data_IF_610347633665
#
_entry.id   IF_610347633665
#
_cell.length_a   1.000
_cell.length_b   1.000
_cell.length_c   1.000
_cell.angle_alpha   90.00
_cell.angle_beta   90.00
_cell.angle_gamma   90.00
#
_symmetry.space_group_name_H-M   'P 1'
#
loop_
_entity.id
_entity.type
_entity.pdbx_description
1 polymer ?
#
# COMPACT_ATOMS: atom_id res chain seq x y z
N UNK A 1 6.03 -26.62 -25.39
CA UNK A 1 5.49 -25.91 -25.45
C UNK A 1 5.04 -24.98 -24.26
N UNK A 2 4.98 -25.35 -24.20
CA UNK A 2 4.26 -24.22 -23.67
C UNK A 2 4.32 -23.48 -23.12
N UNK A 3 4.25 -23.82 -23.17
CA UNK A 3 4.12 -22.68 -22.10
C UNK A 3 3.36 -21.31 -23.15
N UNK A 4 2.30 -21.66 -23.52
CA UNK A 4 2.49 -20.63 -24.05
C UNK A 4 1.22 -19.97 -23.27
N UNK A 5 1.27 -20.56 -22.19
CA UNK A 5 -0.32 -20.03 -21.42
C UNK A 5 0.54 -19.25 -20.17
N UNK A 6 1.83 -18.93 -19.97
CA UNK A 6 2.51 -17.85 -19.58
C UNK A 6 2.17 -16.48 -20.31
N UNK A 7 1.72 -16.51 -21.64
CA UNK A 7 1.60 -15.78 -22.22
C UNK A 7 0.36 -14.96 -22.71
N UNK A 8 -0.50 -15.81 -21.70
CA UNK A 8 -1.82 -15.06 -21.31
C UNK A 8 -1.62 -13.82 -20.62
N UNK A 9 -2.08 -12.61 -21.21
CA UNK A 9 -2.10 -11.50 -20.45
C UNK A 9 -3.45 -11.10 -19.38
N UNK A 10 -3.96 -12.68 -19.60
CA UNK A 10 -5.23 -12.60 -18.61
C UNK A 10 -5.25 -13.10 -17.59
N UNK A 11 -4.06 -13.90 -17.22
CA UNK A 11 -3.75 -14.54 -16.09
C UNK A 11 -3.96 -13.28 -15.34
N UNK A 12 -4.51 -13.60 -14.47
CA UNK A 12 -4.93 -12.78 -13.03
C UNK A 12 -4.16 -12.81 -11.79
N UNK A 13 -4.39 -11.63 -10.83
CA UNK A 13 -3.77 -11.92 -10.14
C UNK A 13 -4.29 -13.06 -9.16
N UNK A 14 -5.70 -13.48 -9.61
CA UNK A 14 -6.15 -14.61 -9.03
C UNK A 14 -5.72 -16.08 -8.87
N UNK A 15 -5.07 -15.99 -10.21
CA UNK A 15 -4.53 -17.04 -10.42
C UNK A 15 -2.86 -17.19 -10.39
N UNK A 16 -2.29 -16.29 -10.38
CA UNK A 16 -1.35 -16.44 -9.47
C UNK A 16 -0.99 -16.56 -7.85
N UNK A 17 -2.20 -15.99 -7.40
CA UNK A 17 -2.32 -16.07 -6.02
C UNK A 17 -2.84 -17.48 -5.55
N UNK A 18 -3.23 -18.04 -6.85
CA UNK A 18 -3.37 -19.58 -6.29
C UNK A 18 -1.89 -20.70 -6.41
N UNK A 19 -1.42 -20.30 -7.15
CA UNK A 19 -0.41 -21.32 -7.67
C UNK A 19 1.12 -20.75 -6.49
N UNK A 20 1.04 -18.98 -6.83
CA UNK A 20 2.60 -18.47 -6.35
C UNK A 20 2.53 -17.42 -6.09
N UNK A 21 2.10 -17.06 -4.01
CA UNK A 21 2.11 -16.12 -3.32
C UNK A 21 2.81 -15.05 -3.71
N UNK A 22 4.75 -15.57 -4.37
CA UNK A 22 5.45 -14.53 -4.48
C UNK A 22 5.32 -13.77 -5.45
N UNK A 23 4.97 -14.56 -6.93
CA UNK A 23 4.47 -13.97 -8.16
C UNK A 23 3.21 -12.90 -7.44
N UNK A 24 2.33 -13.92 -7.25
CA UNK A 24 1.37 -13.02 -6.93
C UNK A 24 1.66 -11.37 -6.37
N UNK A 25 2.43 -11.28 -5.26
CA UNK A 25 2.97 -10.25 -4.65
C UNK A 25 3.52 -9.38 -5.30
N UNK A 26 4.65 -9.64 -5.99
CA UNK A 26 4.89 -8.77 -7.23
C UNK A 26 3.94 -7.80 -7.91
N UNK A 27 3.24 -8.71 -8.21
CA UNK A 27 1.82 -8.52 -9.52
C UNK A 27 1.30 -7.47 -8.65
N UNK A 28 0.65 -7.27 -7.52
CA UNK A 28 -0.03 -6.34 -6.69
C UNK A 28 0.64 -5.81 -6.72
N UNK A 29 2.16 -5.52 -6.28
CA UNK A 29 2.97 -4.56 -5.90
C UNK A 29 2.99 -3.63 -6.91
N UNK A 30 2.72 -4.59 -8.41
CA UNK A 30 3.32 -3.64 -9.45
C UNK A 30 2.16 -2.49 -9.68
N UNK A 31 1.05 -2.97 -9.37
CA UNK A 31 -0.08 -2.86 -9.96
C UNK A 31 -0.45 -1.71 -8.70
N UNK A 32 0.26 -1.82 -7.41
CA UNK A 32 -0.12 -0.51 -6.49
C UNK A 32 0.52 0.75 -6.80
N UNK A 33 1.81 0.23 -7.04
CA UNK A 33 2.94 1.39 -7.72
C UNK A 33 3.01 1.97 -8.94
N UNK A 34 2.16 1.79 -9.72
CA UNK A 34 1.75 2.26 -10.73
C UNK A 34 0.41 3.58 -11.02
N UNK A 35 0.96 4.70 -10.78
CA UNK A 35 0.56 5.87 -11.11
C UNK A 35 -0.61 5.78 -12.27
N UNK A 36 -0.34 5.25 -13.62
CA UNK A 36 -1.20 4.84 -14.72
C UNK A 36 -2.65 4.21 -14.08
N UNK A 37 -2.49 3.50 -13.20
CA UNK A 37 -3.95 2.55 -12.64
C UNK A 37 -4.67 3.41 -11.76
N UNK A 38 -5.90 3.44 -11.94
CA UNK A 38 -6.80 3.89 -11.05
C UNK A 38 -6.90 3.82 -9.66
N UNK A 39 -7.23 4.42 -8.94
CA UNK A 39 -7.05 4.48 -7.13
C UNK A 39 -7.15 3.40 -6.72
N UNK A 40 -8.66 3.21 -6.93
CA UNK A 40 -9.17 1.93 -6.47
C UNK A 40 -8.75 0.12 -6.76
N UNK A 41 -8.10 0.68 -8.23
CA UNK A 41 -7.51 -0.35 -8.61
C UNK A 41 -6.20 -1.01 -7.36
N UNK A 42 -5.26 0.09 -7.49
CA UNK A 42 -4.53 0.35 -6.52
C UNK A 42 -4.42 -0.26 -5.45
N UNK A 43 -5.63 0.63 -5.10
CA UNK A 43 -5.68 -0.07 -3.44
C UNK A 43 -6.03 -1.44 -3.22
N UNK A 44 -6.76 -1.65 -3.93
CA UNK A 44 -7.48 -3.21 -3.86
C UNK A 44 -6.34 -4.16 -4.20
N UNK A 45 -5.51 -4.01 -5.13
CA UNK A 45 -3.67 -4.69 -5.04
C UNK A 45 -3.30 -4.63 -3.69
N UNK A 46 -3.21 -3.34 -2.99
CA UNK A 46 -2.45 -2.95 -2.14
C UNK A 46 -2.86 -3.78 -0.90
N UNK A 47 -4.31 -3.61 -0.41
CA UNK A 47 -5.04 -5.07 0.10
C UNK A 47 -5.02 -6.21 0.37
N UNK A 48 -4.21 -6.72 -0.94
CA UNK A 48 -3.95 -8.16 -0.70
C UNK A 48 -2.86 -8.48 -0.29
N UNK A 49 -1.78 -7.62 -0.43
CA UNK A 49 -0.44 -7.53 -0.37
C UNK A 49 0.07 -8.17 1.52
N UNK A 50 -0.62 -7.90 2.18
CA UNK A 50 -0.25 -8.21 3.45
C UNK A 50 -0.44 -9.25 3.91
N UNK A 51 -1.97 -10.55 3.30
CA UNK A 51 -1.16 -11.42 3.90
C UNK A 51 -0.89 -12.11 2.22
N UNK A 52 0.24 -11.78 1.46
CA UNK A 52 0.98 -12.15 0.62
C UNK A 52 2.59 -11.88 0.84
N UNK A 53 3.08 -10.94 1.29
CA UNK A 53 4.11 -9.98 1.40
C UNK A 53 4.74 -9.08 2.27
N UNK A 54 4.32 -8.99 3.59
CA UNK A 54 4.23 -7.79 4.09
C UNK A 54 5.48 -6.69 3.53
N UNK A 55 6.32 -7.24 3.40
CA UNK A 55 7.38 -6.10 2.42
C UNK A 55 6.89 -5.04 1.63
N UNK A 56 6.14 -6.00 0.48
CA UNK A 56 5.40 -5.96 -0.74
C UNK A 56 4.62 -4.84 0.02
N UNK A 57 3.91 -5.04 1.17
CA UNK A 57 2.47 -4.20 1.66
C UNK A 57 3.11 -2.96 1.99
N UNK A 58 4.08 -2.74 2.53
CA UNK A 58 5.07 -1.63 3.20
C UNK A 58 5.12 -0.77 1.79
N UNK A 59 5.67 -1.12 0.93
CA UNK A 59 6.39 -0.57 0.05
C UNK A 59 5.03 0.14 -0.72
N UNK A 60 4.14 -0.91 -1.20
CA UNK A 60 2.81 -0.45 -2.02
C UNK A 60 1.78 0.71 -1.34
N UNK A 61 1.89 0.00 -0.26
CA UNK A 61 0.92 1.08 0.73
C UNK A 61 1.80 2.60 0.97
N UNK A 62 2.47 2.22 1.26
CA UNK A 62 3.25 3.70 1.17
C UNK A 62 3.65 4.11 -0.29
N UNK A 63 3.82 3.60 -1.39
CA UNK A 63 3.51 4.30 -2.44
C UNK A 63 2.62 5.05 -2.72
N UNK A 64 1.46 4.30 -2.19
CA UNK A 64 -0.10 5.16 -2.32
C UNK A 64 -0.29 6.34 -1.60
N UNK A 65 0.32 6.06 -0.02
CA UNK A 65 0.04 7.08 0.61
C UNK A 65 1.06 8.32 0.87
N UNK A 66 1.99 8.04 -0.34
CA UNK A 66 3.38 9.28 -0.53
C UNK A 66 2.64 10.17 -1.79
N UNK A 67 1.60 9.41 -2.46
CA UNK A 67 1.01 10.01 -4.37
C UNK A 67 0.04 10.78 -4.21
N UNK A 68 0.79 12.04 -3.85
CA UNK A 68 0.05 13.47 -4.49
C UNK A 68 -1.14 13.54 -5.28
N UNK A 69 -1.32 12.65 -5.99
CA UNK A 69 -2.39 12.04 -7.14
C UNK A 69 -3.18 11.52 -6.77
N UNK A 70 -3.26 10.63 -5.61
CA UNK A 70 -3.92 9.72 -5.06
C UNK A 70 -5.31 10.74 -4.61
N UNK A 71 -6.56 10.46 -4.72
CA UNK A 71 -7.48 10.75 -3.55
C UNK A 71 -7.33 11.13 -2.39
N UNK A 72 -7.13 12.00 -1.21
CA UNK A 72 -7.40 11.76 0.10
C UNK A 72 -7.75 10.94 0.71
N UNK A 73 -9.12 10.49 0.60
CA UNK A 73 -9.06 9.14 1.37
C UNK A 73 -8.84 7.80 1.44
N UNK A 74 -8.20 7.68 0.07
CA UNK A 74 -7.58 6.23 -0.54
C UNK A 74 -6.03 6.26 -0.20
N UNK A 75 -5.70 7.57 -0.13
CA UNK A 75 -4.06 7.84 0.73
C UNK A 75 -4.23 7.30 2.07
N UNK A 76 -5.25 7.49 2.88
CA UNK A 76 -5.20 7.47 4.33
C UNK A 76 -5.49 6.12 4.62
N UNK A 77 -6.52 4.99 3.33
CA UNK A 77 -6.89 4.06 3.71
C UNK A 77 -5.64 3.18 3.53
N UNK A 78 -4.54 3.45 1.79
CA UNK A 78 -3.69 2.48 2.02
C UNK A 78 -2.68 2.65 3.43
N UNK A 79 -2.37 4.26 4.33
CA UNK A 79 -1.84 4.11 5.05
C UNK A 79 -2.54 2.77 6.54
N UNK A 80 -3.92 3.12 6.57
CA UNK A 80 -4.37 2.10 7.36
C UNK A 80 -3.85 0.69 7.53
N UNK A 81 -3.66 0.03 6.15
CA UNK A 81 -3.66 -1.14 6.30
C UNK A 81 -1.67 -1.38 6.98
N UNK A 82 -1.40 -0.57 6.78
CA UNK A 82 0.07 -0.87 7.68
C UNK A 82 0.07 -1.00 9.25
N UNK A 83 -0.62 -0.41 10.02
CA UNK A 83 -0.21 -0.91 11.51
C UNK A 83 0.32 -1.91 11.76
N UNK A 84 -0.61 -2.79 11.81
CA UNK A 84 -0.55 -4.46 12.02
C UNK A 84 0.46 -5.35 10.97
N UNK A 85 1.09 -4.49 9.92
CA UNK A 85 2.11 -5.45 9.61
C UNK A 85 3.32 -5.05 9.01
N UNK A 86 3.42 -3.35 8.82
CA UNK A 86 4.54 -3.11 9.23
C UNK A 86 4.04 -1.67 9.95
N UNK A 87 4.71 -1.44 11.45
CA UNK A 87 4.62 -0.33 11.80
C UNK A 87 5.43 1.17 11.91
N UNK A 88 6.42 1.25 11.19
CA UNK A 88 7.39 1.95 10.92
C UNK A 88 6.78 2.20 9.26
N UNK A 89 6.44 1.71 8.69
CA UNK A 89 6.10 2.14 7.53
C UNK A 89 4.47 2.55 7.49
N UNK A 90 3.53 2.28 8.38
CA UNK A 90 2.78 3.52 8.91
C UNK A 90 2.48 4.56 9.27
N UNK A 91 3.90 4.77 10.42
CA UNK A 91 4.35 5.91 10.96
C UNK A 91 4.46 7.22 9.93
N UNK A 92 5.53 6.15 8.56
CA UNK A 92 6.04 7.37 7.67
C UNK A 92 4.78 7.90 6.90
N UNK A 93 4.12 6.57 6.65
CA UNK A 93 2.52 7.26 5.74
C UNK A 93 1.82 7.96 6.48
N UNK A 94 1.47 7.68 7.23
CA UNK A 94 0.68 8.56 8.34
C UNK A 94 1.27 10.36 8.27
N UNK A 95 2.80 9.90 8.46
CA UNK A 95 3.14 11.64 8.60
C UNK A 95 3.28 12.22 7.45
N UNK A 96 3.27 11.32 5.98
CA UNK A 96 3.76 12.19 4.74
C UNK A 96 2.10 12.50 4.44
N UNK A 97 0.93 11.90 4.82
CA UNK A 97 -0.33 12.89 4.71
C UNK A 97 -0.70 13.23 5.72
N UNK A 98 -0.47 14.07 7.19
CA UNK A 98 -0.34 14.55 7.95
C UNK A 98 0.07 15.89 7.51
N UNK A 99 1.20 15.49 7.00
CA UNK A 99 2.54 16.66 6.73
C UNK A 99 2.15 17.85 5.13
N UNK A 100 0.66 17.32 3.97
CA UNK A 100 0.69 17.12 3.34
C UNK A 100 -0.13 18.15 2.77
N UNK A 101 -0.21 19.86 2.84
CA UNK A 101 -0.68 20.74 2.68
C UNK A 101 -1.93 20.73 1.93
N UNK A 102 -1.80 19.96 0.75
CA UNK A 102 -2.81 19.43 -0.04
C UNK A 102 -4.24 18.54 -0.01
N UNK A 103 -3.85 18.07 1.28
CA UNK A 103 -4.49 16.79 2.17
C UNK A 103 -5.43 18.00 2.67
N UNK A 104 -7.08 17.28 2.46
CA UNK A 104 -7.74 18.16 3.51
C UNK A 104 -7.78 18.06 4.78
N UNK A 105 -8.40 18.73 5.87
CA UNK A 105 -8.09 18.83 6.99
C UNK A 105 -8.63 17.93 7.75
N UNK A 106 -9.25 17.19 7.19
CA UNK A 106 -10.12 16.15 8.07
C UNK A 106 -8.97 15.12 7.99
N UNK A 107 -8.63 14.73 6.55
CA UNK A 107 -7.64 13.77 6.33
C UNK A 107 -6.79 13.40 7.21
N UNK A 108 -6.11 15.25 7.25
CA UNK A 108 -4.45 15.07 7.71
C UNK A 108 -4.80 14.83 9.44
N UNK A 109 -5.74 14.84 10.09
CA UNK A 109 -6.15 15.18 11.61
C UNK A 109 -6.30 13.66 11.48
N UNK A 110 -6.74 13.07 11.00
CA UNK A 110 -7.25 11.92 11.37
C UNK A 110 -5.99 11.19 11.01
N UNK A 111 -4.82 10.94 10.44
CA UNK A 111 -3.73 10.53 10.20
C UNK A 111 -2.97 11.27 10.95
N UNK A 112 -3.29 12.26 11.97
CA UNK A 112 -1.92 12.88 12.78
C UNK A 112 -2.73 12.06 13.94
N UNK A 113 -3.95 11.74 14.34
CA UNK A 113 -4.45 10.88 14.91
C UNK A 113 -4.10 9.56 15.29
N UNK A 114 -3.94 8.69 14.17
CA UNK A 114 -3.21 7.37 14.06
C UNK A 114 -1.81 7.19 14.34
N UNK A 115 -1.05 8.24 13.91
CA UNK A 115 0.47 8.29 13.92
C UNK A 115 0.05 8.45 15.53
N UNK A 116 -0.22 9.51 16.00
CA UNK A 116 0.18 9.29 17.55
C UNK A 116 -0.57 8.04 18.18
N UNK A 117 -1.34 7.19 17.97
CA UNK A 117 -1.70 6.39 18.32
C UNK A 117 -0.58 4.95 18.27
N UNK A 118 -0.49 4.90 17.38
CA UNK A 118 0.81 3.68 16.99
C UNK A 118 2.41 4.09 17.91
N UNK A 119 2.25 5.26 18.59
CA UNK A 119 2.96 5.26 19.83
C UNK A 119 5.12 5.76 19.25
N UNK A 120 5.37 6.22 19.73
CA UNK A 120 6.93 6.70 19.59
C UNK A 120 8.01 5.38 18.80
N UNK A 121 7.63 4.68 19.45
CA UNK A 121 7.97 3.15 19.38
C UNK A 121 8.16 2.97 17.99
N UNK A 122 6.70 3.09 17.07
CA UNK A 122 6.93 3.26 15.70
C UNK A 122 7.26 4.17 14.56
N UNK A 123 7.61 5.11 15.20
CA UNK A 123 8.11 6.18 14.59
C UNK A 123 9.56 6.71 14.57
N UNK A 124 10.03 5.98 15.99
CA UNK A 124 11.86 6.08 15.99
C UNK A 124 12.40 5.55 15.11
N UNK A 125 13.26 5.80 14.51
CA UNK A 125 14.24 5.23 13.68
C UNK A 125 15.16 3.68 14.40
N UNK A 126 15.24 3.19 13.79
CA UNK A 126 16.39 1.93 14.83
C UNK A 126 17.76 2.96 14.23
N UNK A 127 18.13 2.30 16.08
CA UNK A 127 19.36 2.62 16.65
C UNK A 127 20.30 2.03 15.13
#
# INVERSE_FOLDING_TARGET
>A
MHCHSDDDPMATAEQLTAHDPGAAAQGCLAIACDDGVADELRLSAAEQLPRLDPRAAAQGCLAIARDDGVADELRLSAAELLPGVAPRAAAEAFHAIACDHEVADEVRLSAAEQLAALGPRAAAKPS
#
